data_IF_701104496247
#
_entry.id   IF_701104496247
#
_cell.length_a   1.000
_cell.length_b   1.000
_cell.length_c   1.000
_cell.angle_alpha   90.00
_cell.angle_beta   90.00
_cell.angle_gamma   90.00
#
_symmetry.space_group_name_H-M   'P 1'
#
loop_
_entity.id
_entity.type
_entity.pdbx_description
1 polymer ?
#
# COMPACT_ATOMS: atom_id res chain seq x y z
N UNK A 1 -8.97 -9.75 -13.13
CA UNK A 1 -8.00 -9.19 -12.97
C UNK A 1 -8.21 -7.89 -12.97
N UNK A 2 -6.85 -7.23 -11.92
CA UNK A 2 -6.96 -5.72 -11.31
C UNK A 2 -6.14 -4.90 -11.90
N UNK A 3 -6.11 -3.38 -11.80
CA UNK A 3 -5.50 -2.49 -12.35
C UNK A 3 -4.22 -2.77 -10.94
N UNK A 4 -2.92 -2.70 -10.92
CA UNK A 4 -2.36 -2.61 -9.91
C UNK A 4 -2.14 -0.71 -10.17
N UNK A 5 -2.06 -0.24 -8.71
CA UNK A 5 -1.51 1.07 -8.41
C UNK A 5 -0.45 0.60 -8.03
N UNK A 6 0.86 1.18 -7.74
CA UNK A 6 2.11 1.22 -6.93
C UNK A 6 2.87 2.73 -6.80
N UNK A 7 3.52 3.06 -6.23
CA UNK A 7 4.78 3.85 -5.59
C UNK A 7 6.24 3.40 -5.47
N UNK A 8 6.85 3.98 -6.07
CA UNK A 8 8.53 4.31 -5.58
C UNK A 8 9.14 5.50 -5.23
N UNK A 9 10.11 5.19 -4.84
CA UNK A 9 11.08 6.59 -3.86
C UNK A 9 12.25 5.46 -3.72
N UNK A 10 13.11 5.39 -4.97
CA UNK A 10 13.98 4.71 -5.04
C UNK A 10 15.58 5.30 -4.71
N UNK A 11 16.12 5.90 -4.66
CA UNK A 11 17.35 6.42 -5.53
C UNK A 11 18.22 5.96 -5.45
N UNK A 12 18.80 4.79 -5.00
CA UNK A 12 19.84 4.25 -5.45
C UNK A 12 19.65 2.83 -6.02
N UNK A 13 18.54 2.32 -6.82
CA UNK A 13 17.97 1.49 -7.65
C UNK A 13 18.12 -0.21 -6.74
N UNK A 14 17.89 0.10 -5.34
CA UNK A 14 18.11 -1.38 -4.20
C UNK A 14 17.05 -2.16 -5.08
N UNK A 15 15.82 -1.97 -5.93
CA UNK A 15 14.75 -2.65 -6.12
C UNK A 15 14.82 -2.93 -7.51
N UNK A 16 16.24 -2.46 -8.61
CA UNK A 16 16.25 -3.01 -9.61
C UNK A 16 16.50 -4.19 -10.00
N UNK A 17 17.27 -5.17 -9.46
CA UNK A 17 17.48 -6.53 -9.07
C UNK A 17 15.98 -7.26 -9.43
N UNK A 18 15.36 -6.78 -7.81
CA UNK A 18 14.22 -7.30 -7.76
C UNK A 18 13.43 -7.10 -8.72
N UNK A 19 13.11 -6.13 -9.44
CA UNK A 19 11.90 -5.56 -10.65
C UNK A 19 12.54 -6.78 -11.62
N UNK A 20 13.56 -6.42 -11.83
CA UNK A 20 13.98 -7.69 -13.26
C UNK A 20 13.38 -8.94 -13.03
N UNK A 21 13.72 -9.24 -11.98
CA UNK A 21 13.32 -10.78 -11.33
C UNK A 21 11.72 -10.59 -11.46
N UNK A 22 10.80 -9.73 -11.27
CA UNK A 22 9.33 -9.98 -11.02
C UNK A 22 8.85 -9.27 -11.98
N UNK A 23 9.39 -8.36 -12.83
CA UNK A 23 8.50 -7.81 -14.04
C UNK A 23 7.48 -8.75 -14.38
N UNK A 24 8.06 -10.27 -14.90
CA UNK A 24 7.17 -10.78 -16.13
C UNK A 24 5.94 -11.39 -15.08
N UNK A 25 6.24 -11.60 -13.78
CA UNK A 25 5.06 -12.16 -13.13
C UNK A 25 4.17 -10.96 -13.14
N UNK A 26 4.23 -9.80 -12.68
CA UNK A 26 3.73 -8.67 -12.51
C UNK A 26 2.82 -8.07 -13.62
N UNK A 27 3.48 -8.36 -14.77
CA UNK A 27 3.02 -7.87 -16.09
C UNK A 27 1.45 -8.68 -16.57
N UNK A 28 2.06 -10.08 -16.11
CA UNK A 28 1.23 -11.32 -16.44
C UNK A 28 0.09 -11.17 -15.55
N UNK A 29 0.16 -10.83 -14.11
CA UNK A 29 -1.23 -10.69 -12.88
C UNK A 29 -1.91 -9.93 -13.42
N UNK A 30 -1.45 -8.18 -13.70
CA UNK A 30 -2.29 -7.26 -13.89
C UNK A 30 -2.43 -6.74 -15.03
N UNK A 31 -3.98 -6.46 -15.50
CA UNK A 31 -4.71 -5.84 -16.33
C UNK A 31 -3.94 -4.72 -17.04
N UNK A 32 -3.98 -3.39 -16.37
CA UNK A 32 -2.99 -2.00 -16.65
C UNK A 32 -2.02 -2.16 -15.03
N UNK A 33 -1.02 -1.42 -15.24
CA UNK A 33 -0.16 -0.62 -14.26
C UNK A 33 0.18 0.49 -14.54
N UNK A 34 0.30 1.01 -13.16
CA UNK A 34 0.04 2.16 -12.56
C UNK A 34 1.19 2.29 -11.73
N UNK A 35 2.56 3.32 -12.37
CA UNK A 35 3.38 3.86 -10.88
C UNK A 35 3.79 5.06 -11.11
N UNK A 36 3.26 5.76 -9.87
CA UNK A 36 4.07 6.92 -9.36
C UNK A 36 5.66 6.80 -9.22
N UNK A 37 6.61 7.60 -9.90
CA UNK A 37 8.08 7.07 -9.19
C UNK A 37 8.31 9.24 -8.75
N UNK A 38 8.91 8.64 -7.57
CA UNK A 38 9.69 10.33 -7.27
C UNK A 38 10.88 10.15 -7.92
N UNK A 39 10.69 11.88 -8.46
CA UNK A 39 12.01 12.21 -9.38
C UNK A 39 13.06 12.13 -8.89
N UNK A 40 13.49 11.56 -7.57
CA UNK A 40 14.85 11.41 -6.89
C UNK A 40 14.90 9.57 -6.65
N UNK A 41 14.10 9.08 -7.56
CA UNK A 41 14.58 7.66 -8.26
C UNK A 41 15.84 7.55 -8.85
N UNK A 42 16.49 6.50 -8.91
CA UNK A 42 17.53 5.83 -9.85
C UNK A 42 17.30 6.45 -11.16
N UNK A 43 18.08 6.62 -12.22
CA UNK A 43 17.79 6.55 -13.69
C UNK A 43 17.66 5.28 -13.94
N UNK A 44 18.51 3.90 -13.52
CA UNK A 44 18.58 2.74 -13.74
C UNK A 44 17.56 2.13 -13.68
N UNK A 45 16.72 2.15 -12.56
CA UNK A 45 15.19 2.04 -12.25
C UNK A 45 14.53 2.33 -12.98
N UNK A 46 14.31 3.42 -12.90
CA UNK A 46 13.55 4.48 -13.97
C UNK A 46 14.07 3.54 -15.29
N UNK A 47 15.11 3.27 -15.90
CA UNK A 47 15.07 3.02 -17.55
C UNK A 47 14.43 1.59 -17.45
N UNK A 48 14.68 0.83 -16.35
CA UNK A 48 13.99 -0.49 -16.58
C UNK A 48 12.53 -0.35 -16.11
N UNK A 49 11.85 0.84 -16.30
CA UNK A 49 10.55 0.52 -15.87
C UNK A 49 9.76 1.27 -17.11
N UNK A 50 10.59 1.99 -17.77
CA UNK A 50 10.34 2.60 -18.79
C UNK A 50 10.24 1.66 -19.80
N UNK A 51 11.02 0.34 -19.75
CA UNK A 51 11.08 -0.95 -20.89
C UNK A 51 10.73 -1.65 -20.75
N UNK A 52 9.09 -1.23 -19.65
CA UNK A 52 7.95 -2.55 -19.43
C UNK A 52 6.49 -1.92 -20.19
N UNK A 53 5.67 -3.01 -19.14
CA UNK A 53 4.18 -2.42 -19.19
C UNK A 53 3.58 -1.49 -18.52
N UNK A 54 4.74 -0.94 -17.47
CA UNK A 54 4.27 0.33 -16.18
C UNK A 54 4.05 1.39 -17.35
N UNK A 55 2.65 1.75 -16.93
CA UNK A 55 2.14 3.31 -16.93
C UNK A 55 2.92 3.94 -15.93
N UNK A 56 3.85 5.15 -16.30
CA UNK A 56 4.27 5.75 -15.36
C UNK A 56 4.23 7.38 -15.42
N UNK A 57 4.34 7.85 -14.31
CA UNK A 57 4.32 9.15 -13.99
C UNK A 57 5.35 9.44 -12.80
N UNK A 58 6.38 10.59 -13.12
CA UNK A 58 7.64 11.29 -12.24
C UNK A 58 6.92 12.38 -11.62
N UNK A 59 6.77 12.38 -10.11
CA UNK A 59 6.43 13.04 -8.93
C UNK A 59 7.17 13.99 -8.44
N UNK A 60 7.22 15.13 -7.71
CA UNK A 60 7.84 15.43 -6.61
C UNK A 60 7.98 14.49 -5.52
N UNK A 61 9.01 14.41 -4.57
CA UNK A 61 8.89 13.98 -3.17
C UNK A 61 7.57 14.60 -2.31
N UNK A 62 6.65 14.58 -2.12
CA UNK A 62 5.65 15.03 -1.01
C UNK A 62 5.15 14.43 0.00
N UNK A 63 6.06 13.42 0.28
CA UNK A 63 5.53 12.14 1.19
C UNK A 63 4.33 10.99 0.62
N UNK A 64 4.57 10.15 1.31
CA UNK A 64 3.81 8.91 0.71
C UNK A 64 2.10 9.16 0.13
N UNK A 65 1.50 9.72 1.41
CA UNK A 65 -0.06 10.06 1.05
C UNK A 65 -0.31 10.68 -0.35
N UNK A 66 0.49 11.88 -0.67
CA UNK A 66 0.58 12.71 -2.22
C UNK A 66 0.97 11.49 -3.08
N UNK A 67 1.66 10.32 -3.23
CA UNK A 67 2.21 9.59 -3.73
C UNK A 67 1.18 8.56 -4.27
N UNK A 68 0.31 7.96 -3.34
CA UNK A 68 -0.67 7.33 -3.27
C UNK A 68 -2.14 7.91 -3.56
N UNK A 69 -2.44 9.10 -3.30
CA UNK A 69 -3.56 9.88 -4.34
C UNK A 69 -3.29 10.20 -5.83
N UNK A 70 -1.35 10.51 -5.83
CA UNK A 70 -1.23 10.59 -7.27
C UNK A 70 -1.20 9.58 -8.44
N UNK A 71 -1.09 8.27 -7.63
CA UNK A 71 -1.17 6.98 -8.78
C UNK A 71 -2.72 6.61 -8.67
N UNK A 72 -3.69 6.79 -7.96
CA UNK A 72 -5.13 6.96 -8.23
C UNK A 72 -5.60 8.01 -8.97
N UNK A 73 -5.53 9.04 -9.02
CA UNK A 73 -5.40 9.90 -9.90
C UNK A 73 -5.13 9.56 -11.17
N UNK A 74 -3.79 9.08 -11.36
CA UNK A 74 -3.03 8.80 -12.66
C UNK A 74 -3.98 7.57 -13.48
N UNK A 75 -4.15 6.42 -12.69
CA UNK A 75 -4.99 5.41 -13.17
C UNK A 75 -6.43 5.56 -13.52
N UNK A 76 -7.22 6.58 -12.64
CA UNK A 76 -8.60 7.12 -12.69
C UNK A 76 -8.72 7.78 -14.19
N UNK A 77 -7.82 8.40 -14.78
CA UNK A 77 -7.29 9.50 -15.65
C UNK A 77 -7.19 8.73 -17.23
N UNK A 78 -6.34 7.62 -16.46
CA UNK A 78 -5.58 7.25 -17.99
C UNK A 78 -5.81 5.67 -18.24
N UNK A 79 -6.73 5.31 -17.60
CA UNK A 79 -6.83 3.30 -17.92
C UNK A 79 -8.35 2.92 -18.38
N UNK A 80 -7.62 1.94 -19.22
CA UNK A 80 -8.57 1.83 -20.82
C UNK A 80 -9.61 1.11 -20.07
N UNK A 81 -9.63 0.44 -18.72
CA UNK A 81 -10.70 -0.73 -18.60
C UNK A 81 -11.37 -0.15 -16.66
N UNK A 82 -12.33 -0.82 -16.81
CA UNK A 82 -13.24 -0.61 -15.55
C UNK A 82 -12.80 -1.12 -14.35
N UNK A 83 -11.10 -2.15 -14.54
CA UNK A 83 -10.83 -3.36 -13.86
C UNK A 83 -10.54 -2.33 -12.42
N UNK A 84 -10.70 -3.26 -11.20
CA UNK A 84 -10.90 -2.98 -10.25
C UNK A 84 -9.45 -3.12 -9.63
N UNK A 85 -9.09 -2.34 -8.46
CA UNK A 85 -7.95 -1.31 -8.04
C UNK A 85 -7.05 -2.59 -6.83
N UNK A 86 -6.13 -2.82 -7.10
CA UNK A 86 -4.79 -3.57 -6.14
C UNK A 86 -4.08 -2.11 -5.78
N UNK A 87 -3.88 -2.23 -4.62
CA UNK A 87 -2.86 -0.91 -4.22
C UNK A 87 -1.84 -1.66 -3.65
N UNK A 88 -0.30 -1.67 -3.64
CA UNK A 88 0.66 -1.97 -2.87
C UNK A 88 1.84 -1.01 -3.18
N UNK A 89 2.65 -1.01 -2.26
CA UNK A 89 3.94 -0.37 -1.79
C UNK A 89 4.79 -1.20 -3.09
N UNK A 90 5.56 -1.27 -3.46
CA UNK A 90 6.60 -1.40 -4.60
C UNK A 90 7.28 -2.15 -3.89
N UNK A 91 8.05 -1.87 -3.09
CA UNK A 91 8.95 -3.11 -2.44
C UNK A 91 8.20 -4.00 -1.82
N UNK A 92 7.01 -3.69 -1.08
CA UNK A 92 6.31 -4.86 -0.42
C UNK A 92 5.47 -5.57 -1.73
N UNK A 93 5.31 -5.49 -2.86
CA UNK A 93 4.53 -6.13 -4.14
C UNK A 93 5.80 -6.73 -4.25
N UNK A 94 7.37 -6.00 -4.30
CA UNK A 94 8.16 -7.32 -4.88
C UNK A 94 8.63 -8.48 -4.26
N UNK A 95 8.83 -8.59 -3.10
CA UNK A 95 8.95 -9.45 -1.96
C UNK A 95 7.59 -10.26 -2.08
N UNK A 96 6.30 -9.68 -2.27
CA UNK A 96 5.29 -10.80 -2.43
C UNK A 96 5.61 -11.51 -3.46
N UNK A 97 5.37 -11.08 -4.51
CA UNK A 97 6.19 -11.51 -6.08
C UNK A 97 6.80 -12.70 -6.10
N UNK A 98 8.04 -12.20 -5.36
CA UNK A 98 9.56 -13.27 -5.38
C UNK A 98 8.82 -14.34 -4.25
N UNK A 99 8.39 -14.54 -3.06
CA UNK A 99 8.24 -15.33 -2.12
C UNK A 99 6.83 -15.98 -2.31
N UNK A 100 5.96 -15.56 -2.52
CA UNK A 100 4.14 -15.94 -2.41
C UNK A 100 3.86 -15.64 -3.70
N UNK A 101 4.09 -15.75 -4.88
CA UNK A 101 3.41 -15.32 -6.25
C UNK A 101 2.28 -16.06 -6.21
N UNK A 102 2.00 -17.65 -6.02
CA UNK A 102 0.53 -18.23 -5.94
C UNK A 102 -0.10 -17.94 -5.21
N UNK A 103 -0.06 -17.11 -3.79
CA UNK A 103 -1.00 -16.62 -2.65
C UNK A 103 -1.24 -15.35 -3.56
N UNK A 104 -0.40 -14.17 -4.44
CA UNK A 104 -0.95 -13.13 -4.88
C UNK A 104 -1.64 -13.55 -5.78
N UNK A 105 -1.57 -14.55 -6.81
CA UNK A 105 -2.25 -15.00 -8.21
C UNK A 105 -4.07 -15.49 -7.71
N UNK A 106 -3.76 -15.89 -6.37
CA UNK A 106 -5.09 -16.47 -5.75
C UNK A 106 -5.81 -15.26 -5.86
N UNK A 107 -5.08 -14.20 -4.82
CA UNK A 107 -5.97 -13.00 -4.55
C UNK A 107 -6.71 -12.05 -5.63
N UNK A 108 -5.66 -12.30 -6.55
CA UNK A 108 -6.01 -11.54 -7.69
C UNK A 108 -7.38 -12.31 -8.72
N UNK A 109 -7.52 -13.28 -8.74
CA UNK A 109 -8.46 -14.33 -9.09
C UNK A 109 -9.78 -14.41 -8.62
N UNK A 110 -9.39 -13.91 -7.45
CA UNK A 110 -10.73 -13.93 -6.42
C UNK A 110 -11.29 -12.36 -6.41
N UNK A 111 -12.52 -12.28 -6.92
CA UNK A 111 -13.75 -11.23 -7.35
C UNK A 111 -13.70 -10.39 -5.87
N UNK A 112 -13.82 -8.83 -6.04
CA UNK A 112 -14.23 -8.37 -4.84
C UNK A 112 -15.23 -8.46 -4.44
N UNK A 113 -15.81 -8.96 -3.08
CA UNK A 113 -17.22 -9.13 -2.48
C UNK A 113 -17.46 -7.85 -2.03
N UNK A 114 -16.75 -7.01 -1.33
CA UNK A 114 -16.88 -5.54 -0.80
C UNK A 114 -16.73 -4.41 -1.39
N UNK A 115 -16.73 -3.55 -0.96
CA UNK A 115 -16.18 -2.14 -1.60
C UNK A 115 -14.53 -1.88 -1.97
N UNK A 116 -13.95 -2.23 -0.70
CA UNK A 116 -12.91 -2.31 -0.19
C UNK A 116 -12.34 -3.39 1.03
N UNK A 117 -11.03 -3.80 0.48
CA UNK A 117 -10.69 -4.38 1.27
C UNK A 117 -9.20 -4.37 2.05
N UNK A 118 -8.77 -4.77 3.18
CA UNK A 118 -7.75 -4.41 3.65
C UNK A 118 -7.00 -5.93 3.32
N UNK A 119 -6.06 -5.84 2.91
CA UNK A 119 -4.72 -6.59 2.82
C UNK A 119 -3.79 -6.34 3.82
N UNK A 120 -3.92 -7.07 4.79
CA UNK A 120 -3.16 -7.19 6.16
C UNK A 120 -2.16 -8.28 6.18
N UNK A 121 -1.00 -8.24 6.96
CA UNK A 121 -0.14 -9.51 7.35
C UNK A 121 -0.61 -10.04 8.25
N UNK A 122 -0.26 -11.61 8.07
CA UNK A 122 -0.63 -12.23 8.32
C UNK A 122 0.26 -12.64 9.79
N UNK A 123 -0.34 -13.67 10.61
CA UNK A 123 0.39 -14.01 12.02
C UNK A 123 1.99 -13.94 11.64
N UNK A 124 2.60 -14.93 10.76
CA UNK A 124 3.76 -15.52 10.11
C UNK A 124 4.20 -13.91 9.44
N UNK A 125 3.60 -13.10 8.26
CA UNK A 125 4.50 -12.44 8.03
C UNK A 125 4.61 -11.45 9.19
N UNK A 126 3.63 -10.71 9.99
CA UNK A 126 4.09 -10.03 10.87
C UNK A 126 5.26 -9.94 11.75
N UNK A 127 5.46 -11.59 11.95
CA UNK A 127 6.52 -12.09 12.87
C UNK A 127 7.75 -11.50 12.70
N UNK A 128 8.30 -11.51 10.68
CA UNK A 128 9.61 -11.22 10.23
C UNK A 128 9.72 -9.77 10.29
N UNK A 129 8.89 -8.86 10.72
CA UNK A 129 9.17 -7.13 10.96
C UNK A 129 10.09 -7.31 12.26
N UNK A 130 10.86 -6.16 12.13
CA UNK A 130 11.28 -5.72 13.47
C UNK A 130 10.57 -5.21 14.65
N UNK A 131 10.81 -5.43 16.09
CA UNK A 131 10.48 -5.70 16.91
C UNK A 131 9.35 -4.31 17.13
N UNK A 132 10.47 -3.23 16.95
CA UNK A 132 9.52 -2.09 17.14
C UNK A 132 8.74 -1.69 16.20
N UNK A 133 8.34 -2.15 14.82
CA UNK A 133 7.14 -1.96 14.24
C UNK A 133 6.43 -2.99 14.79
N UNK A 134 6.30 -4.14 15.35
CA UNK A 134 5.36 -4.81 15.67
C UNK A 134 4.53 -4.16 16.70
N UNK A 135 5.51 -4.01 17.47
CA UNK A 135 4.77 -3.32 19.17
C UNK A 135 4.13 -2.12 19.16
N UNK A 136 4.56 -0.85 17.87
CA UNK A 136 4.00 -0.20 17.92
C UNK A 136 2.86 -0.33 16.43
N UNK A 137 2.81 -0.70 15.90
CA UNK A 137 1.66 -1.30 15.02
C UNK A 137 0.36 -1.81 15.38
N UNK A 138 0.82 -2.59 16.55
CA UNK A 138 -0.48 -3.64 17.27
C UNK A 138 -1.45 -2.45 17.83
N UNK A 139 -0.67 -1.40 18.41
CA UNK A 139 -1.32 -0.23 19.24
C UNK A 139 -2.52 0.16 17.52
N UNK A 140 -1.72 0.95 17.07
CA UNK A 140 -2.69 1.70 15.75
C UNK A 140 -3.92 0.36 15.22
N UNK A 141 -3.28 -0.52 14.89
CA UNK A 141 -4.09 -1.83 14.23
C UNK A 141 -5.47 -2.23 15.52
N UNK A 142 -4.82 -2.14 16.84
CA UNK A 142 -6.11 -2.23 17.80
C UNK A 142 -7.43 -1.46 17.47
N UNK A 143 -6.60 0.29 17.79
CA UNK A 143 -7.78 1.45 17.55
C UNK A 143 -8.16 1.18 16.40
N UNK A 144 -7.85 0.94 14.91
CA UNK A 144 -8.71 0.83 13.47
C UNK A 144 -9.28 -0.18 14.14
N UNK A 145 -9.47 -1.36 14.53
CA UNK A 145 -9.86 -2.77 14.58
C UNK A 145 -11.46 -2.17 15.36
N UNK A 146 -11.26 -1.05 16.34
CA UNK A 146 -12.10 -0.78 17.24
C UNK A 146 -13.08 0.35 15.82
N UNK A 147 -12.28 0.99 15.14
CA UNK A 147 -13.05 2.13 14.33
C UNK A 147 -13.84 1.22 13.56
N UNK A 148 -13.36 0.02 12.79
CA UNK A 148 -13.81 -0.79 12.14
C UNK A 148 -15.01 -1.74 12.33
N UNK A 149 -14.93 -1.73 13.51
CA UNK A 149 -15.75 -2.87 14.43
C UNK A 149 -15.31 -4.55 14.09
N UNK A 150 -13.87 -4.75 13.76
CA UNK A 150 -13.37 -5.75 13.40
C UNK A 150 -11.65 -6.15 13.82
N UNK A 151 -11.41 -7.05 13.11
CA UNK A 151 -9.89 -7.04 13.70
C UNK A 151 -9.23 -6.85 11.86
N UNK A 152 -8.27 -5.31 12.05
CA UNK A 152 -7.66 -5.36 11.16
C UNK A 152 -6.05 -5.15 11.75
N UNK A 153 -5.46 -5.15 10.37
CA UNK A 153 -3.85 -4.63 10.15
C UNK A 153 -3.89 -3.48 8.70
N UNK A 154 -4.42 -2.42 9.72
CA UNK A 154 -4.02 -1.32 8.51
C UNK A 154 -2.70 -0.56 8.43
N UNK A 155 -1.56 -1.22 8.61
CA UNK A 155 -0.07 -0.85 8.42
C UNK A 155 0.43 -1.63 7.13
N UNK A 156 -0.28 -2.33 7.15
CA UNK A 156 0.33 -3.42 5.92
C UNK A 156 1.04 -2.54 4.77
N UNK A 157 0.20 -1.62 4.38
CA UNK A 157 0.82 -0.74 2.44
C UNK A 157 0.06 -1.38 1.53
N UNK A 158 -1.43 -2.28 1.72
CA UNK A 158 -2.00 -2.51 0.57
C UNK A 158 -2.96 -2.75 0.60
N UNK A 159 -3.91 -3.05 -0.45
CA UNK A 159 -5.28 -3.12 -0.13
C UNK A 159 -5.92 -2.96 -1.66
N UNK A 160 -7.24 -3.25 -1.53
CA UNK A 160 -7.88 -3.85 -2.77
C UNK A 160 -9.42 -2.78 -2.45
N UNK A 161 -9.98 -2.63 -3.66
CA UNK A 161 -10.97 -1.61 -3.69
C UNK A 161 -11.87 -1.62 -5.00
N UNK A 162 -12.96 -1.14 -5.16
CA UNK A 162 -13.72 -1.06 -6.71
C UNK A 162 -13.03 0.33 -7.41
N UNK A 163 -12.95 -0.41 -8.91
CA UNK A 163 -12.71 1.31 -9.24
C UNK A 163 -13.52 2.62 -9.49
N UNK A 164 -14.56 2.90 -8.96
CA UNK A 164 -15.73 3.49 -8.59
C UNK A 164 -15.62 4.61 -7.35
N UNK A 165 -15.03 3.53 -6.11
CA UNK A 165 -14.32 4.70 -5.23
C UNK A 165 -13.04 5.86 -5.59
N UNK A 166 -12.58 5.67 -6.73
CA UNK A 166 -12.03 6.47 -6.86
C UNK A 166 -11.83 8.12 -6.86
N UNK A 167 -12.99 8.17 -7.40
CA UNK A 167 -13.78 9.70 -7.32
C UNK A 167 -14.14 10.08 -6.01
N UNK A 168 -14.44 9.26 -4.85
CA UNK A 168 -14.82 9.23 -3.70
C UNK A 168 -13.53 9.92 -2.98
N UNK A 169 -12.46 8.87 -2.97
CA UNK A 169 -10.78 9.00 -2.63
C UNK A 169 -10.26 9.94 -2.52
N UNK A 170 -10.71 10.38 -4.06
CA UNK A 170 -9.87 11.75 -4.67
C UNK A 170 -10.32 12.49 -4.25
N UNK A 171 -11.67 12.79 -3.99
CA UNK A 171 -12.35 14.31 -3.09
C UNK A 171 -12.07 14.15 -1.87
N UNK A 172 -12.23 13.34 -1.15
CA UNK A 172 -12.30 13.58 0.24
C UNK A 172 -10.75 13.25 1.04
N UNK A 173 -9.80 12.00 0.22
CA UNK A 173 -8.56 12.11 1.32
C UNK A 173 -7.64 13.28 1.28
N UNK A 174 -7.28 13.77 2.03
CA UNK A 174 -6.41 14.80 2.76
C UNK A 174 -5.46 14.07 3.55
N UNK A 175 -5.49 13.39 4.63
CA UNK A 175 -5.03 13.35 6.11
C UNK A 175 -3.69 12.48 5.02
N UNK A 176 -2.78 12.29 5.94
CA UNK A 176 -1.22 11.89 6.19
C UNK A 176 -1.01 10.77 5.67
N UNK A 177 -1.93 10.03 6.49
CA UNK A 177 -2.06 8.54 6.22
C UNK A 177 -2.85 7.72 5.68
N UNK A 178 -2.46 7.21 4.62
CA UNK A 178 -3.83 7.09 3.53
C UNK A 178 -4.55 5.13 3.79
N UNK A 179 -3.60 4.34 4.37
CA UNK A 179 -4.15 3.38 4.52
C UNK A 179 -5.69 3.41 6.01
N UNK A 180 -5.15 3.92 6.58
CA UNK A 180 -6.48 3.88 7.61
C UNK A 180 -7.39 5.19 6.78
N UNK A 181 -7.32 6.01 6.23
CA UNK A 181 -8.27 7.38 5.60
C UNK A 181 -8.91 6.63 4.62
N UNK A 182 -8.38 6.06 3.56
CA UNK A 182 -9.65 5.43 2.24
C UNK A 182 -10.57 5.16 3.00
N UNK A 183 -9.98 3.09 3.78
CA UNK A 183 -11.37 2.21 3.75
C UNK A 183 -12.18 3.25 5.00
N UNK A 184 -11.80 4.28 5.60
CA UNK A 184 -12.73 5.23 6.75
C UNK A 184 -13.71 5.84 5.85
N UNK A 185 -12.72 6.63 4.56
CA UNK A 185 -13.93 7.25 4.03
C UNK A 185 -14.82 6.43 2.85
N UNK A 186 -14.81 5.30 3.15
CA UNK A 186 -15.34 4.39 2.19
C UNK A 186 -16.46 4.15 3.32
N UNK A 187 -15.73 3.36 4.06
CA UNK A 187 -16.75 3.01 5.27
C UNK A 187 -18.39 3.85 5.69
N UNK A 188 -17.70 5.36 5.59
CA UNK A 188 -18.43 6.08 5.72
C UNK A 188 -19.48 7.14 5.03
N UNK A 189 -18.85 6.73 3.49
CA UNK A 189 -19.96 7.34 2.49
C UNK A 189 -20.71 6.14 1.90
N UNK A 190 -20.20 5.06 1.54
CA UNK A 190 -20.84 3.76 1.04
C UNK A 190 -21.79 3.26 2.32
N UNK A 191 -21.59 3.70 3.56
CA UNK A 191 -21.92 2.92 4.55
C UNK A 191 -21.99 1.46 4.29
N UNK A 192 -20.70 0.96 3.46
CA UNK A 192 -20.41 -0.23 3.21
C UNK A 192 -19.11 -0.93 4.09
N UNK A 193 -19.43 -2.52 4.74
CA UNK A 193 -18.55 -3.09 5.42
C UNK A 193 -17.29 -3.21 4.64
N UNK A 194 -15.86 -2.73 5.60
CA UNK A 194 -15.00 -2.93 5.20
C UNK A 194 -14.36 -4.67 5.25
N UNK A 195 -14.03 -5.02 3.91
CA UNK A 195 -13.19 -6.50 4.39
C UNK A 195 -11.54 -6.11 4.81
N UNK A 196 -11.80 -7.53 5.03
CA UNK A 196 -10.45 -7.61 5.44
C UNK A 196 -9.73 -9.24 5.26
N UNK A 197 -8.43 -9.06 4.71
CA UNK A 197 -7.70 -10.59 4.57
C UNK A 197 -6.47 -10.19 5.18
N UNK A 198 -5.85 -10.88 5.70
CA UNK A 198 -4.65 -11.53 5.96
C UNK A 198 -3.62 -12.43 4.96
N UNK A 199 -2.57 -12.08 5.07
CA UNK A 199 -1.79 -12.48 3.82
C UNK A 199 0.15 -12.88 4.35
N UNK A 200 0.58 -13.74 3.92
CA UNK A 200 1.73 -14.00 3.79
C UNK A 200 2.71 -13.26 3.03
N UNK A 201 2.47 -12.55 1.87
CA UNK A 201 3.13 -12.00 0.95
C UNK A 201 3.89 -10.74 1.68
N UNK A 202 2.77 -9.94 1.90
CA UNK A 202 3.92 -8.42 2.77
C UNK A 202 4.19 -9.04 4.10
N UNK A 203 5.10 -9.94 3.99
CA UNK A 203 6.08 -9.97 4.66
C UNK A 203 7.73 -9.26 4.85
N UNK A 204 8.61 -9.38 5.91
CA UNK A 204 9.55 -7.95 5.71
C UNK A 204 11.12 -9.18 5.17
N UNK A 205 11.65 -8.53 4.54
CA UNK A 205 13.08 -8.97 3.86
C UNK A 205 14.21 -7.73 4.10
N UNK A 206 14.94 -7.87 5.26
CA UNK A 206 15.70 -6.11 5.40
C UNK A 206 16.39 -5.49 4.09
N UNK A 207 16.57 -5.81 3.22
CA UNK A 207 17.63 -5.76 2.61
C UNK A 207 16.31 -5.06 1.37
N UNK A 208 15.50 -5.88 1.57
CA UNK A 208 14.15 -4.92 0.11
C UNK A 208 13.17 -3.54 1.08
N UNK A 209 12.86 -4.34 2.08
CA UNK A 209 12.30 -3.24 2.88
C UNK A 209 12.72 -2.43 3.74
N UNK A 210 13.75 -2.75 4.63
CA UNK A 210 14.30 -2.34 5.52
C UNK A 210 14.13 -0.53 5.13
N UNK A 211 15.00 -0.17 6.41
CA UNK A 211 15.41 1.64 6.64
C UNK A 211 16.74 1.78 6.38
N UNK A 212 16.92 3.03 5.36
CA UNK A 212 18.39 2.52 4.85
C UNK A 212 19.39 3.74 5.55
N UNK A 213 18.84 4.32 6.76
CA UNK A 213 19.72 4.49 7.45
C UNK A 213 19.96 3.98 8.35
N UNK A 214 20.86 3.98 8.91
CA UNK A 214 21.79 3.23 10.28
C UNK A 214 21.18 4.47 11.17
N UNK A 215 20.23 3.72 12.01
CA UNK A 215 19.37 4.72 13.38
C UNK A 215 20.26 3.62 14.24
N UNK A 216 20.33 4.51 15.64
CA UNK A 216 20.30 4.09 17.01
C UNK A 216 19.07 3.46 17.34
N UNK A 217 19.34 2.12 18.08
CA UNK A 217 18.22 1.63 18.32
C UNK A 217 16.74 2.51 18.69
N UNK A 218 17.25 3.23 19.85
CA UNK A 218 16.04 4.78 20.27
C UNK A 218 15.82 5.05 18.94
N UNK A 219 16.21 5.76 18.43
CA UNK A 219 15.49 6.57 17.05
C UNK A 219 14.87 5.66 16.45
N UNK A 220 14.75 4.28 16.27
CA UNK A 220 14.23 3.25 15.41
C UNK A 220 12.69 3.29 16.45
N UNK A 221 13.05 2.94 17.35
CA UNK A 221 11.83 3.27 18.80
C UNK A 221 10.74 4.31 18.55
N UNK A 222 11.45 5.57 18.64
CA UNK A 222 11.16 6.83 18.74
C UNK A 222 10.44 7.24 17.26
N UNK A 223 11.31 7.00 16.00
CA UNK A 223 10.33 7.43 14.80
C UNK A 223 9.48 6.55 14.37
N UNK A 224 9.25 5.12 15.00
CA UNK A 224 7.74 4.24 14.79
C UNK A 224 6.76 4.74 15.79
N UNK A 225 7.02 5.02 17.14
CA UNK A 225 6.20 6.11 17.80
C UNK A 225 5.43 7.12 17.55
N UNK A 226 5.83 7.83 16.90
CA UNK A 226 5.88 9.19 16.15
C UNK A 226 4.28 8.79 14.95
N UNK A 227 5.60 7.61 14.53
CA UNK A 227 4.09 7.20 12.60
C UNK A 227 2.80 6.76 13.74
N UNK A 228 3.02 5.67 14.94
CA UNK A 228 1.76 5.30 15.76
C UNK A 228 0.85 6.19 15.85
N UNK A 229 1.49 7.31 16.52
CA UNK A 229 0.62 8.55 17.24
C UNK A 229 0.09 9.08 15.89
N UNK A 230 0.72 9.76 15.06
CA UNK A 230 0.45 10.05 13.72
C UNK A 230 -0.76 9.25 12.89
N UNK A 231 -1.00 8.30 12.62
CA UNK A 231 -1.75 7.33 12.21
C UNK A 231 -2.80 7.39 13.29
N UNK A 232 -2.65 6.87 14.71
CA UNK A 232 -4.19 6.95 15.72
C UNK A 232 -4.57 8.61 15.43
N UNK A 233 -4.02 8.98 15.35
CA UNK A 233 -4.87 10.46 15.76
C UNK A 233 -5.81 10.78 13.62
N UNK A 234 -5.31 10.12 13.15
CA UNK A 234 -6.01 9.90 12.02
C UNK A 234 -7.36 9.16 12.38
N UNK A 235 -7.73 8.62 12.96
CA UNK A 235 -8.76 7.89 13.81
C UNK A 235 -10.02 9.07 14.18
N UNK A 236 -9.46 9.94 14.97
CA UNK A 236 -10.12 10.75 15.55
C UNK A 236 -10.84 11.91 14.44
N UNK A 237 -10.31 12.35 13.74
CA UNK A 237 -11.19 12.84 12.33
C UNK A 237 -11.90 11.77 11.63
N UNK A 238 -11.81 10.22 11.81
CA UNK A 238 -12.99 9.34 11.62
C UNK A 238 -14.14 9.42 12.45
N UNK A 239 -13.98 9.24 13.63
CA UNK A 239 -14.87 8.86 15.05
C UNK A 239 -15.43 10.55 15.32
N UNK A 240 -14.84 11.76 15.44
CA UNK A 240 -15.85 12.87 15.78
C UNK A 240 -16.95 13.32 14.76
N UNK A 241 -17.07 12.57 13.93
CA UNK A 241 -17.77 12.75 12.68
C UNK A 241 -19.42 12.08 12.40
N UNK A 242 -19.58 11.70 13.87
CA UNK A 242 -19.90 9.95 13.80
C UNK A 242 -22.04 10.77 14.54
N UNK A 243 -21.76 11.80 14.76
CA UNK A 243 -23.19 13.04 14.63
C UNK A 243 -23.53 13.66 13.25
#
# INVERSE_FOLDING_TARGET
MYNLLTITHDPDGKNLELWIKCKEIIEKYYHEIYMCVSHETSNELLSALNDSRVNIKVIPKKGVSHARRSVVQFCSEHSTTTADYHYCDFDRLLTWVDKFPNELKSILDTPLDCDYLILGRSEQAMETHPVEWKKTEEITNYIFSEVFGQQVDITAGSCMFCHQLSSIILLYSKGSMTDAEWPAIVQRIKKSVIGYRAVDGLMYIEEVNGIRKELADIEKWISRLKLCVKIAESAEQITISKE
#
